data_IF_789696670676
#
_entry.id   IF_789696670676
#
_cell.length_a   1.000
_cell.length_b   1.000
_cell.length_c   1.000
_cell.angle_alpha   90.00
_cell.angle_beta   90.00
_cell.angle_gamma   90.00
#
_symmetry.space_group_name_H-M   'P 1'
#
loop_
_entity.id
_entity.type
_entity.pdbx_description
1 polymer ?
#
# COMPACT_ATOMS: atom_id res chain seq x y z
N UNK A 1 -23.05 -13.33 6.45
CA UNK A 1 -22.35 -14.78 6.71
C UNK A 1 -20.92 -14.57 7.35
N UNK A 2 -21.17 -14.28 8.87
CA UNK A 2 -20.21 -14.41 9.71
C UNK A 2 -20.64 -15.17 11.03
N UNK A 3 -20.84 -15.81 11.24
CA UNK A 3 -22.41 -16.88 12.43
C UNK A 3 -21.63 -17.95 12.43
N UNK A 4 -20.94 -18.87 11.55
CA UNK A 4 -21.20 -19.79 11.56
C UNK A 4 -19.71 -20.61 11.89
N UNK A 5 -18.53 -19.87 12.57
CA UNK A 5 -17.14 -20.31 12.20
C UNK A 5 -16.56 -20.31 14.03
N UNK A 6 -17.39 -21.14 14.59
CA UNK A 6 -16.70 -21.76 15.81
C UNK A 6 -15.23 -21.89 15.91
N UNK A 7 -14.27 -21.28 15.68
CA UNK A 7 -13.34 -21.03 16.66
C UNK A 7 -12.22 -21.89 15.91
N UNK A 8 -12.36 -23.06 14.75
CA UNK A 8 -10.89 -23.96 14.28
C UNK A 8 -11.08 -23.77 12.77
N UNK A 9 -10.70 -22.92 11.82
CA UNK A 9 -10.42 -22.73 10.70
C UNK A 9 -9.37 -22.42 10.53
N UNK A 10 -8.24 -22.76 9.03
CA UNK A 10 -7.44 -22.17 8.54
C UNK A 10 -8.34 -20.63 7.31
N UNK A 11 -7.41 -19.73 8.17
CA UNK A 11 -8.08 -18.54 7.18
C UNK A 11 -7.11 -18.45 6.13
N UNK A 12 -7.21 -18.63 5.00
CA UNK A 12 -6.47 -18.29 3.51
C UNK A 12 -6.95 -16.70 3.51
N UNK A 13 -5.81 -15.78 3.15
CA UNK A 13 -6.25 -14.19 2.71
C UNK A 13 -5.73 -14.91 1.18
N UNK A 14 -6.62 -14.54 0.47
CA UNK A 14 -6.38 -14.40 -1.18
C UNK A 14 -6.51 -12.84 -1.72
N UNK A 15 -5.24 -12.07 -2.01
CA UNK A 15 -5.09 -10.76 -2.33
C UNK A 15 -5.05 -10.80 -3.58
N UNK A 16 -4.81 -9.75 -4.46
CA UNK A 16 -4.49 -9.98 -6.05
C UNK A 16 -3.02 -10.46 -6.36
N UNK A 17 -2.90 -10.74 -7.30
CA UNK A 17 -1.69 -11.45 -7.83
C UNK A 17 -0.74 -10.27 -7.50
N UNK A 18 0.32 -11.01 -6.64
CA UNK A 18 2.01 -10.72 -7.17
C UNK A 18 2.22 -10.30 -8.28
N UNK A 19 3.64 -9.16 -8.45
CA UNK A 19 4.09 -9.31 -9.35
C UNK A 19 4.82 -10.80 -10.56
N UNK A 20 5.01 -11.60 -9.41
CA UNK A 20 5.85 -12.78 -10.31
C UNK A 20 4.16 -13.77 -10.42
N UNK A 21 3.25 -13.64 -9.81
CA UNK A 21 2.15 -14.03 -10.31
C UNK A 21 1.50 -13.10 -11.39
N UNK A 22 1.70 -12.11 -11.41
CA UNK A 22 1.29 -11.31 -12.83
C UNK A 22 1.92 -11.60 -14.07
N UNK A 23 2.98 -11.85 -13.86
CA UNK A 23 4.18 -12.32 -15.21
C UNK A 23 3.53 -13.55 -15.50
N UNK A 24 3.09 -14.84 -14.72
CA UNK A 24 2.81 -15.92 -14.89
C UNK A 24 1.80 -16.36 -15.31
N UNK A 25 0.55 -15.33 -14.82
CA UNK A 25 -1.10 -14.86 -15.59
C UNK A 25 -0.76 -15.04 -16.86
N UNK A 26 -0.38 -13.82 -16.79
CA UNK A 26 -0.21 -12.95 -18.36
C UNK A 26 1.04 -13.52 -19.52
N UNK A 27 1.66 -14.72 -18.98
CA UNK A 27 2.52 -14.95 -19.84
C UNK A 27 3.64 -14.08 -20.67
N UNK A 28 4.02 -13.22 -19.29
CA UNK A 28 4.64 -11.89 -19.86
C UNK A 28 6.21 -12.49 -19.48
N UNK A 29 7.24 -11.86 -20.24
CA UNK A 29 8.65 -12.44 -19.48
C UNK A 29 8.83 -10.96 -18.58
N UNK A 30 9.62 -10.96 -17.50
CA UNK A 30 10.31 -10.66 -16.68
C UNK A 30 11.04 -9.64 -17.12
N UNK A 31 10.68 -8.12 -17.36
CA UNK A 31 11.15 -6.87 -17.84
C UNK A 31 10.60 -5.73 -17.53
N UNK A 32 10.54 -4.62 -18.33
CA UNK A 32 10.21 -3.16 -17.72
C UNK A 32 8.91 -2.65 -18.25
N UNK A 33 8.98 -3.60 -19.20
CA UNK A 33 7.03 -3.54 -19.74
C UNK A 33 6.24 -4.02 -18.59
N UNK A 34 6.64 -5.23 -18.64
CA UNK A 34 5.68 -6.29 -17.83
C UNK A 34 5.35 -5.38 -16.33
N UNK A 35 6.60 -4.87 -15.93
CA UNK A 35 6.53 -3.83 -14.65
C UNK A 35 5.53 -2.75 -15.14
N UNK A 36 5.86 -1.66 -15.61
CA UNK A 36 5.34 -0.68 -15.98
C UNK A 36 3.79 -0.95 -16.02
N UNK A 37 3.29 -2.04 -17.13
CA UNK A 37 1.97 -2.79 -17.00
C UNK A 37 1.33 -3.29 -15.33
N UNK A 38 1.79 -3.69 -14.78
CA UNK A 38 1.92 -4.06 -13.53
C UNK A 38 1.85 -2.68 -12.67
N UNK A 39 2.73 -1.79 -12.37
CA UNK A 39 2.53 -0.49 -11.62
C UNK A 39 0.98 0.21 -12.20
N UNK A 40 0.55 -0.04 -13.43
CA UNK A 40 -0.54 0.83 -14.18
C UNK A 40 -1.77 -0.11 -13.82
N UNK A 41 -1.76 -1.37 -14.04
CA UNK A 41 -3.53 -1.95 -14.28
C UNK A 41 -3.82 -2.39 -12.70
N UNK A 42 -2.31 -2.82 -12.13
CA UNK A 42 -2.54 -3.74 -10.86
C UNK A 42 -2.62 -5.33 -10.84
N UNK A 43 -2.87 -6.36 -10.35
CA UNK A 43 -2.47 -7.46 -10.28
C UNK A 43 -4.36 -8.06 -10.05
N UNK A 44 -5.57 -7.65 -10.73
CA UNK A 44 -6.46 -8.46 -11.02
C UNK A 44 -6.60 -9.42 -11.95
N UNK A 45 -6.60 -10.68 -11.33
CA UNK A 45 -6.93 -11.67 -12.23
C UNK A 45 -7.33 -11.84 -13.41
N UNK A 46 -8.67 -11.31 -13.73
CA UNK A 46 -9.33 -11.48 -14.67
C UNK A 46 -8.44 -10.22 -15.80
N UNK A 47 -8.01 -9.14 -15.80
CA UNK A 47 -7.15 -8.66 -16.53
C UNK A 47 -6.63 -10.02 -17.35
N UNK A 48 -6.10 -10.47 -17.47
CA UNK A 48 -5.54 -11.41 -18.62
C UNK A 48 -6.50 -11.79 -19.77
N UNK A 49 -7.51 -11.98 -19.51
CA UNK A 49 -8.60 -12.06 -20.52
C UNK A 49 -9.05 -10.62 -21.41
N UNK A 50 -8.79 -9.56 -21.19
CA UNK A 50 -8.64 -8.37 -21.61
C UNK A 50 -8.01 -8.57 -22.53
N UNK A 51 -8.67 -7.27 -23.66
CA UNK A 51 -7.72 -6.89 -24.88
C UNK A 51 -6.97 -5.97 -23.76
N UNK A 52 -5.97 -5.81 -24.11
CA UNK A 52 -4.38 -4.91 -23.44
C UNK A 52 -4.42 -3.56 -23.77
N UNK A 53 -5.74 -2.50 -23.74
CA UNK A 53 -5.85 -1.47 -23.96
C UNK A 53 -6.47 -0.95 -22.78
N UNK A 54 -5.72 0.21 -22.28
CA UNK A 54 -5.70 1.06 -21.10
C UNK A 54 -7.68 1.40 -20.92
N UNK A 55 -8.41 1.96 -21.46
CA UNK A 55 -9.73 1.89 -21.84
C UNK A 55 -10.56 0.50 -21.54
N UNK A 56 -10.17 -0.41 -22.06
CA UNK A 56 -10.63 -1.28 -21.88
C UNK A 56 -10.71 -2.09 -20.32
N UNK A 57 -9.63 -2.04 -19.94
CA UNK A 57 -8.76 -2.15 -18.26
C UNK A 57 -9.55 -1.80 -17.55
N UNK A 58 -9.53 -0.13 -17.64
CA UNK A 58 -9.89 0.49 -16.67
C UNK A 58 -11.41 0.49 -16.81
N UNK A 59 -12.03 0.28 -17.59
CA UNK A 59 -13.71 0.26 -17.84
C UNK A 59 -14.04 -0.93 -17.20
N UNK A 60 -13.13 -2.14 -17.16
CA UNK A 60 -13.17 -3.54 -16.04
C UNK A 60 -12.95 -3.02 -14.72
N UNK A 61 -12.04 -2.20 -14.27
CA UNK A 61 -11.49 -2.17 -12.68
C UNK A 61 -12.55 -1.15 -12.68
N UNK A 62 -13.25 0.12 -12.95
CA UNK A 62 -14.39 0.97 -12.33
C UNK A 62 -15.43 -0.02 -12.03
N UNK A 63 -15.37 -1.15 -13.15
CA UNK A 63 -17.06 -1.98 -12.67
C UNK A 63 -16.87 -2.73 -11.35
N UNK A 64 -15.44 -3.06 -11.19
CA UNK A 64 -14.87 -4.04 -9.52
C UNK A 64 -15.10 -2.86 -8.66
N UNK A 65 -14.39 -1.62 -9.10
CA UNK A 65 -15.01 -0.57 -7.77
C UNK A 65 -15.88 -0.24 -7.25
N UNK A 66 -16.82 0.02 -8.40
CA UNK A 66 -18.74 0.28 -8.08
C UNK A 66 -18.89 -0.85 -7.54
N UNK A 67 -18.98 -2.39 -7.88
CA UNK A 67 -19.42 -3.23 -6.82
C UNK A 67 -18.67 -3.54 -5.34
N UNK A 68 -17.19 -3.02 -5.15
CA UNK A 68 -16.87 -2.91 -4.13
C UNK A 68 -17.40 -1.74 -2.90
N UNK A 69 -17.98 -0.88 -3.53
CA UNK A 69 -18.05 0.48 -2.68
C UNK A 69 -19.66 0.34 -2.97
N UNK A 70 -20.47 0.04 -3.63
CA UNK A 70 -21.67 0.05 -3.21
C UNK A 70 -22.11 -1.05 -2.64
N UNK A 71 -21.79 -2.33 -3.16
CA UNK A 71 -22.17 -3.96 -2.59
C UNK A 71 -21.64 -3.67 -0.75
N UNK A 72 -20.47 -4.27 -1.16
CA UNK A 72 -19.62 -4.28 -0.33
C UNK A 72 -19.64 -3.73 1.25
N UNK A 73 -19.34 -1.82 0.94
CA UNK A 73 -18.85 -1.07 1.78
C UNK A 73 -20.90 -0.03 2.02
N UNK A 74 -20.99 0.33 0.73
CA UNK A 74 -22.38 1.44 1.08
C UNK A 74 -23.76 0.48 1.88
N UNK A 75 -24.13 -0.34 0.85
CA UNK A 75 -25.47 -1.36 1.01
C UNK A 75 -25.25 -2.35 2.73
N UNK A 76 -23.66 -2.64 2.57
CA UNK A 76 -23.45 -3.67 4.10
C UNK A 76 -23.47 -2.89 5.04
N UNK A 77 -23.10 -1.64 5.41
CA UNK A 77 -23.02 -0.58 6.21
C UNK A 77 -24.03 0.72 6.46
N UNK A 78 -25.37 0.57 5.71
CA UNK A 78 -25.98 1.60 5.04
C UNK A 78 -25.75 2.94 5.33
N UNK A 79 -24.43 2.89 4.40
CA UNK A 79 -23.93 4.82 4.75
C UNK A 79 -24.73 5.28 4.21
N UNK A 80 -25.06 6.61 4.54
CA UNK A 80 -26.28 7.96 4.24
C UNK A 80 -25.53 8.72 3.61
N UNK A 81 -24.65 9.03 3.99
CA UNK A 81 -23.93 10.43 3.20
C UNK A 81 -22.62 9.56 1.98
N UNK A 82 -23.00 9.09 1.07
CA UNK A 82 -22.74 8.69 -0.14
C UNK A 82 -21.68 10.11 -0.71
N UNK A 83 -21.79 10.92 -0.97
CA UNK A 83 -21.21 12.20 -1.50
C UNK A 83 -19.98 11.84 -0.83
N UNK A 84 -19.88 12.36 0.73
CA UNK A 84 -19.05 12.32 1.39
C UNK A 84 -18.16 11.09 1.43
N UNK A 85 -18.60 10.08 1.42
CA UNK A 85 -17.98 8.76 1.63
C UNK A 85 -16.83 8.39 0.30
N UNK A 86 -17.83 8.69 -1.07
CA UNK A 86 -16.89 8.71 -2.33
C UNK A 86 -15.61 9.90 -2.45
N UNK A 87 -15.80 11.20 -1.67
CA UNK A 87 -15.07 12.27 -1.45
C UNK A 87 -13.91 11.87 -0.15
N UNK A 88 -14.19 11.15 0.16
CA UNK A 88 -13.21 10.75 1.37
C UNK A 88 -12.55 9.07 0.90
N UNK A 89 -12.68 8.24 0.33
CA UNK A 89 -12.05 7.54 -0.66
C UNK A 89 -11.52 8.30 -1.53
N UNK A 90 -11.63 8.94 -2.67
CA UNK A 90 -11.00 9.87 -3.43
C UNK A 90 -9.67 10.52 -2.54
N UNK A 91 -9.68 11.40 -1.78
CA UNK A 91 -8.90 11.58 -0.61
C UNK A 91 -7.67 10.96 -0.04
N UNK A 92 -8.23 9.57 -0.06
CA UNK A 92 -7.25 8.35 0.53
C UNK A 92 -6.36 8.28 -0.72
N UNK A 93 -7.20 7.87 -2.27
CA UNK A 93 -6.07 7.75 -3.38
C UNK A 93 -5.35 8.90 -3.41
N UNK A 94 -5.45 10.03 -3.49
CA UNK A 94 -4.75 11.03 -3.86
C UNK A 94 -3.33 11.07 -2.48
N UNK A 95 -3.74 10.84 -1.28
CA UNK A 95 -2.78 10.67 -0.19
C UNK A 95 -2.03 9.31 -0.04
N UNK A 96 -1.97 8.19 -0.65
CA UNK A 96 -2.01 7.02 -0.03
C UNK A 96 -0.29 6.99 -0.11
N UNK A 97 0.01 6.32 1.07
CA UNK A 97 1.11 6.28 1.98
C UNK A 97 1.37 7.51 2.49
N UNK A 98 0.68 8.88 2.53
CA UNK A 98 0.90 9.48 3.48
C UNK A 98 0.03 9.56 4.57
N UNK A 99 0.80 10.69 5.51
CA UNK A 99 0.04 10.58 6.88
C UNK A 99 -1.27 11.11 6.96
N UNK A 100 -2.10 10.49 7.76
CA UNK A 100 -3.75 10.64 7.23
C UNK A 100 -4.00 10.65 9.06
N UNK A 101 -4.92 11.72 9.34
CA UNK A 101 -5.29 11.99 10.57
C UNK A 101 -6.85 12.22 10.19
N UNK A 102 -7.71 11.74 10.98
CA UNK A 102 -9.73 11.91 10.78
C UNK A 102 -9.80 13.22 11.68
N UNK A 103 -8.97 13.75 12.25
CA UNK A 103 -9.50 15.13 12.94
C UNK A 103 -9.31 16.43 12.45
N UNK A 104 -8.15 16.28 11.35
CA UNK A 104 -7.95 16.83 10.20
C UNK A 104 -8.79 16.94 9.19
N UNK A 105 -9.30 16.09 8.65
CA UNK A 105 -10.68 15.75 7.42
C UNK A 105 -11.81 16.64 8.84
N UNK A 106 -12.00 16.15 9.46
CA UNK A 106 -13.11 16.90 10.61
C UNK A 106 -13.09 17.89 10.31
N UNK A 107 -12.27 18.62 11.00
CA UNK A 107 -11.69 20.51 11.53
C UNK A 107 -11.72 21.16 10.35
N UNK A 108 -11.61 20.39 8.95
CA UNK A 108 -11.47 21.22 7.62
C UNK A 108 -12.55 21.41 7.12
N UNK A 109 -13.45 20.43 7.15
CA UNK A 109 -14.98 20.28 7.05
C UNK A 109 -15.99 20.67 7.36
N UNK A 110 -15.64 21.15 9.01
CA UNK A 110 -16.33 21.95 9.77
C UNK A 110 -16.22 23.79 9.78
N UNK A 111 -15.31 24.03 9.10
CA UNK A 111 -14.57 24.68 8.61
C UNK A 111 -15.21 25.58 7.58
N UNK A 112 -15.38 24.35 6.60
CA UNK A 112 -16.50 24.52 5.51
C UNK A 112 -17.77 24.35 5.83
N UNK A 113 -18.36 24.67 6.80
CA UNK A 113 -19.43 24.55 6.93
C UNK A 113 -20.47 22.87 7.08
N UNK A 114 -19.89 22.11 6.91
CA UNK A 114 -20.04 21.02 6.86
C UNK A 114 -19.86 19.72 8.28
N UNK A 115 -21.06 19.99 8.96
CA UNK A 115 -20.42 18.87 10.35
C UNK A 115 -20.18 17.32 9.96
N UNK A 116 -19.43 16.97 9.97
CA UNK A 116 -18.59 15.20 9.80
C UNK A 116 -17.76 14.99 11.34
N UNK A 117 -18.20 14.22 12.62
CA UNK A 117 -17.46 14.08 13.05
C UNK A 117 -16.40 13.26 12.57
N UNK A 118 -15.14 13.39 13.55
CA UNK A 118 -14.08 12.09 13.51
C UNK A 118 -14.43 10.75 13.57
N UNK A 119 -15.45 10.12 14.37
CA UNK A 119 -16.20 9.07 14.65
C UNK A 119 -16.68 8.23 12.78
N UNK A 120 -17.34 9.77 12.54
CA UNK A 120 -17.57 9.18 11.05
C UNK A 120 -16.66 8.62 10.24
N UNK A 121 -15.49 9.79 9.99
CA UNK A 121 -14.24 9.25 9.25
C UNK A 121 -13.97 8.12 9.63
N UNK A 122 -13.45 7.50 10.93
CA UNK A 122 -12.83 6.44 11.42
C UNK A 122 -13.31 5.30 11.04
N UNK A 123 -15.34 5.41 11.23
CA UNK A 123 -15.91 4.50 10.74
C UNK A 123 -16.28 4.00 9.57
N UNK A 124 -16.34 5.04 8.15
CA UNK A 124 -15.99 5.17 7.24
C UNK A 124 -14.47 4.41 6.65
N UNK A 125 -13.09 4.71 7.48
CA UNK A 125 -12.02 3.97 6.77
C UNK A 125 -11.99 2.66 7.73
N UNK A 126 -12.67 2.08 8.87
CA UNK A 126 -13.23 0.90 8.37
C UNK A 126 -13.92 -0.27 7.95
N UNK A 127 -14.71 0.26 7.42
CA UNK A 127 -15.76 -0.23 6.41
C UNK A 127 -14.88 -0.43 5.22
N UNK A 128 -13.93 -0.03 5.13
CA UNK A 128 -12.99 0.34 3.54
C UNK A 128 -12.12 -0.68 4.06
N UNK A 129 -11.58 -1.08 4.81
CA UNK A 129 -10.75 -1.88 5.46
C UNK A 129 -11.35 -3.18 5.36
N UNK A 130 -12.63 -3.60 6.05
CA UNK A 130 -13.45 -4.52 6.44
C UNK A 130 -13.78 -5.82 4.84
N UNK A 131 -13.82 -4.37 4.08
CA UNK A 131 -14.00 -4.74 2.41
C UNK A 131 -12.76 -5.10 1.75
N UNK A 132 -11.32 -5.16 2.73
CA UNK A 132 -10.47 -5.30 1.53
C UNK A 132 -9.92 -4.10 0.59
N UNK A 133 -10.56 -3.33 0.86
CA UNK A 133 -10.42 -2.57 -0.01
C UNK A 133 -9.23 -1.15 0.33
N UNK A 134 -8.61 -1.00 1.53
CA UNK A 134 -7.90 -0.26 1.77
C UNK A 134 -7.34 -0.91 3.10
N UNK A 135 -5.91 -1.07 3.73
CA UNK A 135 -4.77 -1.73 4.60
C UNK A 135 -4.54 0.15 5.26
N UNK A 136 -4.78 -0.44 6.96
CA UNK A 136 -4.06 0.70 7.55
C UNK A 136 -3.01 -0.02 8.25
N UNK A 137 -2.19 0.92 7.64
CA UNK A 137 -0.46 0.56 8.34
C UNK A 137 -0.54 1.20 9.84
N UNK A 138 -0.53 0.41 10.86
CA UNK A 138 -0.05 0.84 12.38
C UNK A 138 1.64 1.31 12.79
N UNK A 139 1.95 2.08 13.33
CA UNK A 139 3.80 2.32 13.44
C UNK A 139 3.99 1.61 14.85
N UNK A 140 4.86 1.40 14.38
CA UNK A 140 6.04 -0.06 15.39
C UNK A 140 6.86 1.09 15.61
N UNK A 141 7.56 1.38 17.00
CA UNK A 141 8.23 2.11 17.60
C UNK A 141 9.36 1.36 17.83
N UNK A 142 10.29 1.80 17.22
CA UNK A 142 12.01 1.36 17.44
C UNK A 142 13.03 1.29 18.75
N UNK A 143 12.68 2.28 19.43
CA UNK A 143 13.13 3.31 20.77
C UNK A 143 11.42 2.89 21.88
N UNK A 144 11.20 2.06 22.26
CA UNK A 144 10.21 1.60 22.79
C UNK A 144 9.27 2.88 23.91
N UNK A 145 9.24 4.14 23.24
CA UNK A 145 8.94 5.27 24.13
C UNK A 145 7.02 5.77 23.14
N UNK A 146 6.48 5.54 23.39
CA UNK A 146 4.82 5.64 22.89
C UNK A 146 3.94 5.23 21.75
N UNK A 147 2.86 4.35 22.11
CA UNK A 147 2.06 3.55 21.00
C UNK A 147 0.50 4.44 20.28
N UNK A 148 0.42 5.15 21.41
CA UNK A 148 -0.78 5.92 20.95
C UNK A 148 -0.45 7.26 19.94
N UNK A 149 -0.23 7.04 18.89
CA UNK A 149 -0.17 7.94 18.20
C UNK A 149 -1.53 7.49 16.70
N UNK A 150 -1.98 9.07 16.63
CA UNK A 150 -3.52 8.80 15.85
C UNK A 150 -2.90 8.91 14.14
N UNK A 151 -1.45 8.99 13.56
CA UNK A 151 -1.62 9.63 12.46
C UNK A 151 -1.26 8.36 11.83
N UNK A 152 -1.86 7.62 10.85
CA UNK A 152 -1.79 6.21 10.16
C UNK A 152 -1.47 6.68 8.66
N UNK A 153 -0.49 5.85 8.07
CA UNK A 153 -0.57 5.72 6.28
C UNK A 153 -1.71 4.81 5.99
N UNK A 154 -2.12 4.56 4.92
CA UNK A 154 -3.13 3.83 4.29
C UNK A 154 -2.98 3.67 2.81
N UNK A 155 -3.34 2.51 2.27
CA UNK A 155 -2.26 1.65 1.25
C UNK A 155 -3.42 0.59 0.50
N UNK A 156 -3.93 0.88 -0.83
CA UNK A 156 -4.94 0.37 -1.43
C UNK A 156 -4.09 -1.00 -2.08
N UNK A 157 -5.19 -2.27 -1.87
CA UNK A 157 -4.82 -3.75 -1.95
C UNK A 157 -4.63 -4.08 -3.51
N UNK A 158 -5.19 -3.24 -4.38
CA UNK A 158 -4.49 -3.30 -6.09
C UNK A 158 -4.22 -1.76 -6.30
N UNK A 159 -3.43 -1.49 -7.01
CA UNK A 159 -2.76 -0.09 -7.64
C UNK A 159 -4.06 -0.10 -8.65
N UNK A 160 -3.93 -0.65 -9.56
CA UNK A 160 -5.09 -0.64 -10.89
C UNK A 160 -6.43 0.08 -10.08
N UNK A 161 -6.66 0.05 -9.20
CA UNK A 161 -7.78 -0.30 -8.25
C UNK A 161 -7.97 1.53 -7.72
N UNK A 162 -6.57 1.60 -7.25
CA UNK A 162 -6.77 3.13 -7.18
C UNK A 162 -6.89 3.93 -8.33
N UNK A 163 -6.05 3.24 -9.22
CA UNK A 163 -5.68 4.06 -10.48
C UNK A 163 -7.43 4.81 -11.31
N UNK A 164 -8.18 3.59 -11.13
CA UNK A 164 -9.22 3.78 -11.80
C UNK A 164 -10.36 4.76 -11.12
N UNK A 165 -10.35 4.63 -9.59
CA UNK A 165 -10.71 5.88 -9.00
C UNK A 165 -10.70 7.28 -9.34
N UNK A 166 -8.81 7.98 -9.58
CA UNK A 166 -8.54 8.95 -9.83
C UNK A 166 -8.39 9.12 -11.10
N UNK A 167 -8.18 8.07 -12.12
CA UNK A 167 -7.64 8.28 -12.87
C UNK A 167 -6.00 8.11 -12.84
N UNK A 168 -5.07 8.00 -14.08
CA UNK A 168 -3.80 8.13 -14.61
C UNK A 168 -3.19 9.21 -14.62
N UNK A 169 -3.77 10.46 -14.22
CA UNK A 169 -2.99 11.83 -15.05
C UNK A 169 -2.76 12.13 -13.46
N UNK A 170 -3.33 11.27 -12.30
CA UNK A 170 -2.44 11.71 -10.95
C UNK A 170 -1.84 10.78 -10.33
N UNK A 171 -0.68 10.09 -11.21
CA UNK A 171 0.56 9.39 -11.03
C UNK A 171 1.57 9.66 -10.02
N UNK A 172 1.40 9.64 -8.84
CA UNK A 172 2.25 9.89 -8.24
C UNK A 172 3.68 8.66 -7.92
N UNK A 173 4.65 8.54 -8.32
CA UNK A 173 5.91 7.11 -8.50
C UNK A 173 6.03 6.79 -7.38
N UNK A 174 6.35 7.85 -6.44
CA UNK A 174 6.86 7.45 -5.02
C UNK A 174 5.74 6.41 -4.36
N UNK A 175 4.22 7.21 -3.91
CA UNK A 175 3.11 6.65 -3.46
C UNK A 175 2.94 4.95 -4.46
N UNK A 176 2.79 4.39 -5.67
CA UNK A 176 2.85 3.68 -6.57
C UNK A 176 4.16 2.44 -5.89
N UNK A 177 5.18 2.74 -5.94
CA UNK A 177 6.38 2.32 -5.17
C UNK A 177 6.05 1.58 -3.58
N UNK A 178 5.96 2.37 -3.41
CA UNK A 178 5.50 2.45 -1.83
C UNK A 178 4.01 1.07 -1.75
N UNK A 179 3.37 1.46 -2.31
CA UNK A 179 2.19 0.84 -2.03
C UNK A 179 2.38 -0.53 -3.05
N UNK A 180 3.47 -0.94 -3.97
CA UNK A 180 3.74 -2.48 -4.65
C UNK A 180 4.41 -3.22 -3.57
N UNK A 181 5.19 -2.47 -2.85
CA UNK A 181 6.19 -2.81 -2.51
C UNK A 181 5.64 -3.48 -0.78
N UNK A 182 4.70 -2.98 -0.28
CA UNK A 182 3.79 -2.92 0.50
C UNK A 182 3.28 -4.09 0.51
N UNK A 183 2.08 -4.19 -0.54
CA UNK A 183 1.47 -5.50 -1.21
C UNK A 183 2.61 -6.72 -1.07
N UNK A 184 3.49 -6.51 -1.52
CA UNK A 184 4.68 -7.38 -2.11
C UNK A 184 4.97 -8.18 -0.64
N UNK A 185 4.90 -7.48 0.32
CA UNK A 185 5.53 -8.04 1.61
C UNK A 185 4.20 -8.44 2.65
N UNK A 186 2.96 -8.23 2.23
CA UNK A 186 2.03 -8.53 3.24
C UNK A 186 1.44 -10.11 2.02
N UNK A 187 1.73 -10.25 0.84
CA UNK A 187 1.43 -11.10 0.23
C UNK A 187 2.70 -12.56 0.14
N UNK A 188 4.11 -12.38 1.31
CA UNK A 188 4.96 -12.76 1.58
C UNK A 188 4.13 -13.35 3.21
N UNK A 189 3.50 -13.19 3.70
CA UNK A 189 3.17 -13.00 4.52
C UNK A 189 3.08 -12.44 5.92
N UNK A 190 4.00 -11.22 5.75
CA UNK A 190 4.37 -10.56 6.86
C UNK A 190 3.79 -9.52 7.73
N UNK A 191 3.70 -9.34 8.40
CA UNK A 191 2.90 -8.60 9.47
C UNK A 191 3.68 -7.10 9.65
N UNK A 192 3.17 -6.10 8.66
CA UNK A 192 4.19 -4.53 7.72
C UNK A 192 3.44 -3.73 8.76
N UNK A 193 4.25 -2.67 9.50
CA UNK A 193 3.99 -1.15 9.88
C UNK A 193 5.34 -0.42 9.45
N UNK A 194 4.34 0.76 9.80
CA UNK A 194 6.03 2.27 9.86
C UNK A 194 7.04 2.44 10.96
N UNK A 195 8.04 1.98 10.36
CA UNK A 195 9.07 2.23 11.86
C UNK A 195 9.38 3.68 12.05
N UNK A 196 9.10 4.16 13.09
CA UNK A 196 9.67 5.61 13.90
C UNK A 196 10.54 5.26 14.97
N UNK A 197 11.77 6.32 14.40
CA UNK A 197 12.61 6.53 15.75
C UNK A 197 12.06 8.20 15.93
N UNK A 198 12.71 8.23 16.90
CA UNK A 198 12.70 10.23 17.24
C UNK A 198 12.92 11.12 16.18
N UNK A 199 14.16 10.67 15.46
CA UNK A 199 14.63 11.68 14.17
C UNK A 199 13.99 11.42 13.00
N UNK A 200 13.53 9.98 12.62
CA UNK A 200 12.92 9.57 11.55
C UNK A 200 11.69 8.39 11.34
N UNK A 201 11.12 8.36 9.98
CA UNK A 201 10.43 7.11 9.61
C UNK A 201 11.02 5.93 8.92
N UNK A 202 11.39 5.20 8.74
CA UNK A 202 11.51 3.47 8.05
C UNK A 202 9.65 3.09 7.53
N UNK A 203 9.87 3.43 6.19
CA UNK A 203 8.89 3.01 5.44
C UNK A 203 8.11 1.97 5.86
N UNK A 204 8.78 1.15 6.18
CA UNK A 204 8.23 -0.40 6.25
C UNK A 204 8.89 -1.04 7.36
N UNK A 205 8.25 -1.80 8.31
CA UNK A 205 8.95 -2.61 9.27
C UNK A 205 8.56 -3.91 9.08
N UNK A 206 8.24 -4.91 8.43
CA UNK A 206 8.18 -6.35 8.18
C UNK A 206 8.49 -7.14 8.97
N UNK A 207 7.56 -8.12 9.46
CA UNK A 207 7.73 -8.79 10.78
C UNK A 207 6.93 -10.41 10.28
N UNK A 208 7.48 -11.65 10.30
CA UNK A 208 7.30 -12.81 10.39
C UNK A 208 7.87 -13.55 10.78
N UNK A 209 7.11 -14.66 11.94
CA UNK A 209 8.00 -15.94 12.60
C UNK A 209 9.10 -15.46 13.42
N UNK A 210 8.89 -14.04 13.87
CA UNK A 210 10.44 -13.57 14.47
C UNK A 210 11.27 -12.81 13.75
N UNK A 211 11.59 -13.25 12.59
CA UNK A 211 12.32 -12.41 11.58
C UNK A 211 11.40 -10.87 11.35
N UNK A 212 12.42 -10.01 11.10
CA UNK A 212 12.15 -9.02 11.04
C UNK A 212 13.13 -8.35 9.85
N UNK A 213 12.70 -7.38 8.73
CA UNK A 213 13.38 -6.53 7.93
C UNK A 213 12.67 -5.22 7.86
N UNK A 214 13.43 -4.37 7.56
CA UNK A 214 13.34 -3.12 7.32
C UNK A 214 13.24 -2.50 5.76
N UNK A 215 12.24 -1.58 5.49
CA UNK A 215 12.92 -0.98 3.31
C UNK A 215 12.44 0.22 3.53
N UNK A 216 12.76 0.51 3.35
CA UNK A 216 12.99 2.20 2.90
C UNK A 216 12.45 1.85 1.00
N UNK A 217 12.00 3.02 0.56
CA UNK A 217 11.22 2.65 -0.96
C UNK A 217 11.95 4.38 -1.23
N UNK A 218 12.18 4.41 -2.41
CA UNK A 218 13.05 5.58 -2.98
C UNK A 218 12.40 5.81 -4.93
N UNK A 219 12.20 6.59 -5.41
CA UNK A 219 11.98 6.56 -7.25
C UNK A 219 13.77 6.15 -7.74
N UNK A 220 14.54 7.16 -6.89
CA UNK A 220 15.83 7.17 -7.48
C UNK A 220 16.59 7.87 -6.52
N UNK A 221 18.08 7.53 -6.80
CA UNK A 221 19.23 7.73 -5.91
C UNK A 221 20.40 8.86 -7.03
N UNK A 222 19.78 10.06 -7.23
CA UNK A 222 20.68 11.03 -7.99
C UNK A 222 21.46 11.78 -7.74
N UNK A 223 22.25 11.35 -5.60
CA UNK A 223 23.07 11.88 -5.42
C UNK A 223 23.38 11.76 -4.51
N UNK A 224 24.28 11.89 -3.35
CA UNK A 224 24.60 11.87 -2.34
C UNK A 224 23.72 11.72 -1.03
N UNK A 225 23.08 13.38 -1.39
CA UNK A 225 22.43 13.99 -0.09
C UNK A 225 20.61 12.92 0.00
N UNK A 226 20.51 12.35 -1.43
CA UNK A 226 19.20 11.37 -1.16
C UNK A 226 20.01 10.72 -0.64
N UNK A 227 21.58 9.31 -1.20
CA UNK A 227 21.93 8.29 -0.70
C UNK A 227 21.94 7.89 0.81
N UNK A 228 22.31 9.63 1.82
CA UNK A 228 22.21 9.98 2.75
C UNK A 228 21.06 9.62 3.65
N UNK A 229 20.31 10.51 2.89
CA UNK A 229 18.63 10.55 3.76
C UNK A 229 18.07 8.63 4.06
N UNK A 230 18.10 8.01 2.34
CA UNK A 230 17.38 6.89 2.50
C UNK A 230 18.12 5.84 2.95
N UNK A 231 19.68 5.53 3.03
CA UNK A 231 20.58 4.83 3.68
C UNK A 231 20.10 4.98 5.26
N UNK A 232 20.74 6.18 5.62
CA UNK A 232 20.57 6.67 7.02
C UNK A 232 20.01 6.49 8.03
N UNK A 233 18.45 6.24 7.53
CA UNK A 233 17.13 6.01 7.96
C UNK A 233 17.34 4.62 8.94
N UNK A 234 17.58 3.65 7.63
CA UNK A 234 18.23 2.45 8.02
C UNK A 234 19.70 2.13 8.99
N UNK A 235 20.27 3.05 9.04
CA UNK A 235 21.32 2.73 9.80
C UNK A 235 21.21 3.38 11.35
N UNK A 236 19.87 4.01 11.77
CA UNK A 236 20.05 4.24 12.69
C UNK A 236 18.84 2.54 13.79
N UNK A 237 18.72 2.29 12.92
CA UNK A 237 18.43 1.04 13.67
C UNK A 237 19.41 -0.26 13.91
N UNK A 238 19.87 -0.67 14.85
CA UNK A 238 21.02 -1.33 15.38
C UNK A 238 20.79 -2.75 16.02
N UNK A 239 20.13 -3.35 14.82
CA UNK A 239 19.80 -5.16 14.80
C UNK A 239 20.90 -5.04 13.46
N UNK A 240 20.64 -6.59 13.73
CA UNK A 240 21.14 -7.11 12.34
C UNK A 240 20.35 -7.81 11.33
N UNK A 241 18.94 -7.37 11.88
CA UNK A 241 18.04 -7.83 10.48
C UNK A 241 18.14 -7.35 9.33
N UNK A 242 17.90 -8.01 8.46
CA UNK A 242 17.85 -7.69 6.84
C UNK A 242 17.69 -5.89 6.42
N UNK A 243 18.21 -4.80 5.99
CA UNK A 243 17.57 -3.75 5.46
C UNK A 243 18.07 -3.76 4.00
N UNK A 244 16.55 -3.20 3.31
CA UNK A 244 16.88 -3.07 1.80
C UNK A 244 16.26 -1.35 1.39
N UNK A 245 17.05 -0.68 0.78
CA UNK A 245 16.77 0.39 -0.12
C UNK A 245 15.96 -0.12 -1.50
N UNK A 246 14.61 -0.09 -1.45
CA UNK A 246 14.08 -0.59 -3.01
C UNK A 246 13.69 0.53 -3.99
N UNK A 247 14.82 1.09 -4.91
CA UNK A 247 14.36 1.43 -6.06
C UNK A 247 14.27 1.68 -7.54
N UNK A 248 13.96 2.72 -8.13
CA UNK A 248 14.09 2.27 -9.99
C UNK A 248 15.07 2.49 -10.26
N UNK A 249 16.45 2.42 -9.87
CA UNK A 249 17.74 2.73 -10.24
C UNK A 249 17.72 1.51 -10.96
N UNK A 250 18.28 1.31 -12.37
CA UNK A 250 18.82 0.48 -13.37
C UNK A 250 19.81 0.03 -12.69
N UNK A 251 20.77 0.17 -12.42
CA UNK A 251 22.18 -0.23 -11.62
C UNK A 251 21.94 0.52 -10.27
N UNK A 252 21.94 -0.82 -9.58
CA UNK A 252 21.63 -0.17 -7.64
C UNK A 252 23.07 -0.79 -7.15
N UNK A 253 23.28 -0.05 -5.97
CA UNK A 253 25.02 0.33 -5.82
C UNK A 253 25.51 -0.65 -5.44
N UNK A 254 24.60 -2.13 -4.71
CA UNK A 254 24.68 -3.20 -4.11
C UNK A 254 24.45 -3.16 -2.47
N UNK A 255 25.36 -3.03 -1.65
CA UNK A 255 25.39 -2.34 -0.77
C UNK A 255 26.22 -1.37 -0.37
N UNK A 256 25.27 -0.98 0.81
CA UNK A 256 26.48 0.32 1.63
C UNK A 256 25.89 0.37 3.19
N UNK A 257 27.10 0.06 3.76
CA UNK A 257 26.99 -0.19 5.28
C UNK A 257 26.00 -1.63 5.66
N UNK A 258 25.92 -2.08 4.67
CA UNK A 258 25.25 -3.38 4.84
C UNK A 258 23.55 -3.27 5.14
N UNK A 259 23.34 -2.07 4.49
CA UNK A 259 22.07 -2.16 3.77
C UNK A 259 22.26 -2.65 2.41
N UNK A 260 20.96 -3.37 1.66
CA UNK A 260 21.23 -4.02 0.19
C UNK A 260 20.64 -2.82 -0.39
N UNK A 261 21.00 -2.34 -1.57
CA UNK A 261 20.06 -1.53 -2.61
C UNK A 261 19.74 -2.53 -3.40
N UNK A 262 18.50 -2.37 -3.84
CA UNK A 262 17.65 -3.62 -4.90
C UNK A 262 16.78 -2.72 -5.90
N UNK A 263 16.75 -3.25 -7.05
CA UNK A 263 15.71 -2.71 -8.01
C UNK A 263 14.11 -3.15 -7.79
N UNK A 264 13.07 -2.50 -8.00
CA UNK A 264 12.02 -2.69 -7.35
C UNK A 264 11.76 -4.12 -7.96
N UNK A 265 12.17 -4.23 -9.36
CA UNK A 265 11.42 -4.91 -10.22
C UNK A 265 12.09 -6.47 -9.72
N UNK A 266 13.28 -6.48 -9.24
CA UNK A 266 14.08 -7.61 -8.75
C UNK A 266 13.32 -7.92 -7.06
N UNK A 267 13.24 -6.47 -6.46
CA UNK A 267 12.54 -6.69 -4.99
C UNK A 267 10.98 -7.35 -4.88
N UNK A 268 10.47 -7.15 -6.03
CA UNK A 268 9.38 -8.26 -6.29
C UNK A 268 9.25 -9.13 -6.69
N UNK A 269 10.42 -9.98 -7.12
CA UNK A 269 10.77 -11.26 -7.51
C UNK A 269 11.40 -11.81 -5.87
N UNK A 270 11.53 -11.50 -5.30
CA UNK A 270 11.89 -12.06 -3.90
C UNK A 270 11.43 -12.63 -3.32
N UNK A 271 11.44 -13.78 -2.80
CA UNK A 271 11.28 -14.81 -1.65
C UNK A 271 11.77 -14.58 -0.66
N UNK A 272 10.96 -14.28 0.76
CA UNK A 272 11.80 -14.72 1.75
C UNK A 272 11.03 -15.63 2.76
N UNK A 273 11.94 -16.72 3.00
CA UNK A 273 11.91 -18.05 3.97
C UNK A 273 11.89 -17.45 5.01
#
# INVERSE_FOLDING_TARGET
MATYLSGRYIEIKVGTLSFNEFLIFHDLKNNNDALKNYLKWGGLPFIKNLVKKDDVIFDYLKNILSTIIYKDVIQRYNIRNIDFFENLIKYLAHNTGNLFTANKISDYLKSQKIDISTKVVLSYLQYLQNAFFVYKLRRINLTGKNIFTTNNKYFFEDWGLRNALIGLNNFSVPAVLENVVFIHLLNQGFDVGVGVTPESEIDFVAQKNGEILYVQVAYLIPNDKVKEREFGRLLLVKDNYPKYVVTMDEYPVGSYKGVKHINLRDFLCLEFN
#
